data_IF_344882534087
#
_entry.id   IF_344882534087
#
_cell.length_a   1.000
_cell.length_b   1.000
_cell.length_c   1.000
_cell.angle_alpha   90.00
_cell.angle_beta   90.00
_cell.angle_gamma   90.00
#
_symmetry.space_group_name_H-M   'P 1'
#
loop_
_entity.id
_entity.type
_entity.pdbx_description
1 polymer ?
#
# COMPACT_ATOMS: atom_id res chain seq x y z
N UNK A 1 28.50 5.45 -9.59
CA UNK A 1 28.14 4.47 -9.52
C UNK A 1 26.85 4.45 -10.14
N UNK A 2 26.93 4.45 -11.19
CA UNK A 2 25.23 4.39 -12.06
C UNK A 2 25.17 2.99 -11.76
N UNK A 3 23.82 2.76 -10.83
CA UNK A 3 22.97 1.81 -10.84
C UNK A 3 21.82 1.62 -11.96
N UNK A 4 22.31 0.30 -12.30
CA UNK A 4 21.49 -0.08 -13.35
C UNK A 4 19.85 -0.44 -12.75
N UNK A 5 18.96 0.09 -13.42
CA UNK A 5 17.84 -0.26 -12.82
C UNK A 5 17.24 -1.07 -13.14
N UNK A 6 16.64 -2.11 -11.46
CA UNK A 6 16.57 -3.52 -11.62
C UNK A 6 14.97 -3.89 -11.77
N UNK A 7 14.91 -4.78 -13.03
CA UNK A 7 13.96 -4.76 -13.67
C UNK A 7 13.69 -6.16 -12.24
N UNK A 8 11.98 -6.51 -12.37
CA UNK A 8 11.00 -7.07 -11.63
C UNK A 8 10.43 -7.81 -13.16
N UNK A 9 10.20 -9.28 -12.88
CA UNK A 9 8.76 -9.35 -13.04
C UNK A 9 7.41 -9.62 -12.79
N UNK A 10 6.85 -8.47 -13.59
CA UNK A 10 5.34 -7.96 -13.47
C UNK A 10 4.83 -8.37 -12.09
N UNK A 11 4.58 -7.52 -11.19
CA UNK A 11 4.06 -7.79 -10.07
C UNK A 11 4.61 -7.89 -8.58
N UNK A 12 6.03 -8.14 -8.81
CA UNK A 12 6.94 -9.10 -7.98
C UNK A 12 7.79 -8.12 -7.51
N UNK A 13 7.49 -6.77 -7.49
CA UNK A 13 8.37 -5.97 -7.16
C UNK A 13 7.99 -5.96 -5.61
N UNK A 14 9.29 -5.41 -4.57
CA UNK A 14 9.21 -5.69 -3.09
C UNK A 14 7.90 -4.79 -2.52
N UNK A 15 8.05 -3.05 -3.61
CA UNK A 15 7.16 -1.64 -3.64
C UNK A 15 5.87 -2.45 -3.28
N UNK A 16 5.15 -3.11 -4.85
CA UNK A 16 4.12 -3.80 -5.30
C UNK A 16 3.50 -4.58 -4.01
N UNK A 17 4.15 -5.55 -3.81
CA UNK A 17 3.59 -6.39 -2.42
C UNK A 17 3.14 -6.14 -1.52
N UNK A 18 4.45 -5.45 -0.68
CA UNK A 18 3.97 -4.37 0.77
C UNK A 18 2.98 -3.15 0.70
N UNK A 19 3.18 -2.68 -0.64
CA UNK A 19 2.03 -1.58 -0.95
C UNK A 19 0.72 -2.15 -0.67
N UNK A 20 0.18 -3.20 -1.75
CA UNK A 20 -1.30 -3.84 -2.50
C UNK A 20 -1.40 -4.64 -0.93
N UNK A 21 -0.84 -5.33 -0.22
CA UNK A 21 -1.57 -6.15 0.92
C UNK A 21 -1.60 -4.97 2.01
N UNK A 22 -0.73 -3.90 2.12
CA UNK A 22 -1.21 -3.05 3.18
C UNK A 22 -2.88 -2.67 2.92
N UNK A 23 -2.20 -1.96 1.57
CA UNK A 23 -3.82 -1.26 1.23
C UNK A 23 -4.43 -2.18 1.48
N UNK A 24 -5.09 -3.41 1.03
CA UNK A 24 -6.18 -4.62 1.36
C UNK A 24 -6.47 -4.52 2.68
N UNK A 25 -5.71 -4.79 3.55
CA UNK A 25 -5.96 -4.74 4.86
C UNK A 25 -6.34 -3.57 5.51
N UNK A 26 -5.80 -2.12 5.34
CA UNK A 26 -6.59 -0.46 5.29
C UNK A 26 -8.50 -1.02 4.48
N UNK A 27 -8.24 -1.35 3.25
CA UNK A 27 -9.63 -1.62 2.40
C UNK A 27 -10.20 -2.20 3.50
N UNK A 28 -10.34 -3.63 4.07
CA UNK A 28 -10.73 -4.83 4.61
C UNK A 28 -11.56 -3.79 6.14
N UNK A 29 -10.47 -3.45 6.41
CA UNK A 29 -10.95 -2.65 7.80
C UNK A 29 -12.57 -1.74 7.43
N UNK A 30 -11.91 -0.71 6.31
CA UNK A 30 -13.19 0.25 5.90
C UNK A 30 -14.57 -0.30 5.58
N UNK A 31 -14.02 -1.85 5.50
CA UNK A 31 -15.34 -2.61 4.67
C UNK A 31 -16.08 -3.03 5.56
N UNK A 32 -15.70 -3.68 6.93
CA UNK A 32 -16.01 -3.95 8.11
C UNK A 32 -16.40 -2.97 8.89
N UNK A 33 -16.30 -1.65 8.62
CA UNK A 33 -16.41 -0.63 9.37
C UNK A 33 -17.53 0.42 8.46
N UNK A 34 -17.87 0.17 7.57
CA UNK A 34 -19.33 0.22 6.90
C UNK A 34 -20.63 -0.11 7.32
N UNK A 35 -20.19 -1.78 7.63
CA UNK A 35 -21.05 -2.64 7.41
C UNK A 35 -21.71 -3.10 8.86
N UNK A 36 -20.67 -2.07 9.53
CA UNK A 36 -21.46 -2.39 11.48
C UNK A 36 -21.98 -1.13 11.88
N UNK A 37 -22.91 -0.55 10.75
CA UNK A 37 -23.24 0.81 10.65
C UNK A 37 -22.06 1.55 11.34
N UNK A 38 -21.99 3.20 10.26
CA UNK A 38 -21.32 4.14 9.92
C UNK A 38 -20.25 4.14 11.46
N UNK A 39 -19.32 3.34 11.38
CA UNK A 39 -18.43 3.99 12.62
C UNK A 39 -17.20 4.71 12.37
N UNK A 40 -17.54 5.82 12.12
CA UNK A 40 -16.72 6.90 11.66
C UNK A 40 -15.31 6.58 12.23
N UNK A 41 -14.64 6.38 13.38
CA UNK A 41 -13.59 5.92 14.09
C UNK A 41 -12.80 5.21 13.32
N UNK A 42 -13.49 3.64 13.07
CA UNK A 42 -12.89 2.99 12.19
C UNK A 42 -12.66 2.89 11.04
N UNK A 43 -13.10 3.74 9.96
CA UNK A 43 -13.58 4.52 8.91
C UNK A 43 -12.35 4.88 9.02
N UNK A 44 -11.92 6.25 9.89
CA UNK A 44 -10.64 7.13 9.62
C UNK A 44 -9.30 6.15 9.38
N UNK A 45 -9.34 5.33 10.77
CA UNK A 45 -8.42 4.42 10.92
C UNK A 45 -8.16 3.32 10.17
N UNK A 46 -8.79 2.89 9.12
CA UNK A 46 -8.99 2.33 7.53
C UNK A 46 -8.17 2.91 6.81
N UNK A 47 -8.93 4.45 6.50
CA UNK A 47 -8.14 5.19 5.38
C UNK A 47 -6.89 5.90 5.66
N UNK A 48 -6.43 5.72 6.98
CA UNK A 48 -5.33 6.50 7.32
C UNK A 48 -4.17 5.25 7.08
N UNK A 49 -4.72 4.19 7.52
CA UNK A 49 -3.83 3.20 6.57
C UNK A 49 -3.38 2.38 5.19
N UNK A 50 -4.52 2.72 4.29
CA UNK A 50 -4.81 2.82 3.12
C UNK A 50 -3.48 4.04 3.03
N UNK A 51 -3.97 5.27 3.36
CA UNK A 51 -2.82 6.27 2.70
C UNK A 51 -1.43 6.00 3.49
N UNK A 52 -0.77 5.65 4.31
CA UNK A 52 -0.12 5.70 4.70
C UNK A 52 0.74 4.32 3.59
N UNK A 53 -0.31 3.07 2.98
CA UNK A 53 0.33 2.15 2.18
C UNK A 53 0.82 2.66 0.77
N UNK A 54 -0.04 3.45 0.78
CA UNK A 54 -0.01 4.28 -0.66
C UNK A 54 1.82 4.93 -0.88
N UNK A 55 1.94 6.08 0.25
CA UNK A 55 3.08 7.06 0.69
C UNK A 55 4.26 5.74 0.77
N UNK A 56 3.98 4.64 1.65
CA UNK A 56 4.93 3.16 1.82
C UNK A 56 5.49 3.24 0.58
N UNK A 57 4.50 2.64 -0.53
CA UNK A 57 4.43 2.36 -1.82
C UNK A 57 5.66 3.15 -3.02
N UNK A 58 5.06 4.56 -2.58
CA UNK A 58 6.26 5.72 -3.35
C UNK A 58 7.32 5.73 -2.78
N UNK A 59 7.57 6.03 -1.67
CA UNK A 59 8.72 5.69 -0.80
C UNK A 59 9.84 4.52 -1.36
N UNK A 60 8.94 3.30 -1.56
CA UNK A 60 9.90 1.92 -1.83
C UNK A 60 10.31 2.13 -3.51
N UNK A 61 9.39 2.91 -4.47
CA UNK A 61 9.53 3.16 -5.46
C UNK A 61 10.93 3.73 -5.88
N UNK A 62 10.94 4.94 -5.06
CA UNK A 62 11.85 6.09 -4.85
C UNK A 62 13.56 5.45 -4.72
N UNK A 63 13.06 4.11 -3.78
CA UNK A 63 14.70 3.68 -3.47
C UNK A 63 14.52 2.61 -4.31
N UNK A 64 14.12 2.09 -5.58
CA UNK A 64 14.54 1.34 -6.35
C UNK A 64 14.24 0.19 -6.16
N UNK A 65 12.56 -0.11 -4.96
CA UNK A 65 11.98 -1.25 -5.01
C UNK A 65 11.38 -1.62 -5.44
N UNK A 66 10.55 -0.69 -6.59
CA UNK A 66 9.85 -0.32 -7.07
C UNK A 66 10.11 -1.40 -8.88
N UNK A 67 9.18 -1.36 -9.97
CA UNK A 67 9.22 -1.63 -11.40
C UNK A 67 9.73 -0.42 -11.89
N UNK A 68 11.07 0.26 -12.27
CA UNK A 68 11.44 1.30 -13.60
C UNK A 68 10.05 1.51 -14.27
#
# INVERSE_FOLDING_TARGET
MTSAPKYYHHGRSPAAWAGSIAAAVGFIIVAIAAMLGPNWTLVIIGAAIVLVAGLATLIMKIMGFGQP
#
